data_IF_257281144741
#
_entry.id   IF_257281144741
#
_cell.length_a   1.000
_cell.length_b   1.000
_cell.length_c   1.000
_cell.angle_alpha   90.00
_cell.angle_beta   90.00
_cell.angle_gamma   90.00
#
_symmetry.space_group_name_H-M   'P 1'
#
loop_
_entity.id
_entity.type
_entity.pdbx_description
1 polymer ?
#
# COMPACT_ATOMS: atom_id res chain seq x y z
N UNK A 1 -15.04 3.04 -4.87
CA UNK A 1 -14.41 1.83 -5.04
C UNK A 1 -14.83 1.09 -6.42
N UNK A 2 -14.17 0.44 -7.04
CA UNK A 2 -14.93 0.31 -8.48
C UNK A 2 -15.72 -1.11 -8.43
N UNK A 3 -17.24 -0.73 -8.80
CA UNK A 3 -18.11 -2.00 -8.77
C UNK A 3 -17.45 -2.86 -10.08
N UNK A 4 -17.78 -4.17 -9.79
CA UNK A 4 -17.37 -5.11 -10.52
C UNK A 4 -18.42 -5.62 -12.53
N UNK A 5 -19.87 -4.45 -12.15
CA UNK A 5 -20.03 -4.48 -12.67
C UNK A 5 -20.08 -3.03 -13.86
N UNK A 6 -19.24 -2.48 -13.21
CA UNK A 6 -18.54 -1.42 -14.55
C UNK A 6 -17.52 -2.12 -15.73
N UNK A 7 -17.90 -1.67 -16.92
CA UNK A 7 -17.53 -1.74 -18.04
C UNK A 7 -15.83 -1.28 -17.65
N UNK A 8 -14.91 -2.33 -17.75
CA UNK A 8 -13.50 -2.06 -17.12
C UNK A 8 -12.82 -0.76 -18.77
N UNK A 9 -12.44 0.52 -17.93
CA UNK A 9 -11.64 2.03 -18.41
C UNK A 9 -10.44 1.57 -17.77
N UNK A 10 -9.46 1.99 -18.38
CA UNK A 10 -8.42 2.57 -18.20
C UNK A 10 -8.34 4.16 -17.51
N UNK A 11 -7.66 4.13 -16.40
CA UNK A 11 -7.60 5.73 -16.26
C UNK A 11 -6.26 6.38 -17.21
N UNK A 12 -6.01 7.61 -17.40
CA UNK A 12 -5.08 8.08 -17.81
C UNK A 12 -4.45 8.78 -16.74
N UNK A 13 -2.96 8.63 -16.48
CA UNK A 13 -2.00 8.68 -15.60
C UNK A 13 -2.34 10.06 -14.90
N UNK A 14 -2.43 10.87 -15.24
CA UNK A 14 -3.16 11.98 -14.41
C UNK A 14 -3.84 11.77 -13.20
N UNK A 15 -4.64 10.44 -13.37
CA UNK A 15 -5.59 9.98 -12.67
C UNK A 15 -4.80 8.78 -11.27
N UNK A 16 -4.20 8.19 -12.35
CA UNK A 16 -3.33 6.81 -11.45
C UNK A 16 -2.30 7.37 -10.20
N UNK A 17 -1.65 9.10 -10.71
CA UNK A 17 -1.64 10.00 -9.81
C UNK A 17 -2.36 10.58 -8.51
N UNK A 18 -3.10 11.03 -9.29
CA UNK A 18 -4.30 11.47 -8.31
C UNK A 18 -5.03 10.23 -7.29
N UNK A 19 -4.98 9.17 -7.42
CA UNK A 19 -4.82 8.00 -6.60
C UNK A 19 -3.88 7.66 -5.99
N UNK A 20 -2.66 7.94 -6.47
CA UNK A 20 -1.54 7.65 -5.17
C UNK A 20 -1.94 8.53 -4.39
N UNK A 21 -1.57 9.98 -4.54
CA UNK A 21 -1.99 10.90 -3.47
C UNK A 21 -3.02 10.45 -2.69
N UNK A 22 -4.44 10.12 -3.34
CA UNK A 22 -5.26 9.78 -2.63
C UNK A 22 -4.58 9.06 -1.06
N UNK A 23 -4.72 7.89 -1.71
CA UNK A 23 -4.20 6.63 -1.14
C UNK A 23 -3.08 7.38 0.07
N UNK A 24 -1.86 8.40 -0.06
CA UNK A 24 -0.80 8.59 0.70
C UNK A 24 -1.28 9.40 1.69
N UNK A 25 -2.26 10.40 1.00
CA UNK A 25 -2.47 11.10 2.06
C UNK A 25 -4.04 10.90 2.43
N UNK A 26 -4.75 10.07 2.42
CA UNK A 26 -5.81 9.14 3.24
C UNK A 26 -5.19 9.15 5.00
N UNK A 27 -6.31 9.86 5.91
CA UNK A 27 -5.90 9.99 7.11
C UNK A 27 -6.41 8.81 8.06
N UNK A 28 -6.76 8.05 7.36
CA UNK A 28 -6.51 6.39 8.15
C UNK A 28 -5.36 5.71 7.93
N UNK A 29 -4.50 6.20 6.73
CA UNK A 29 -3.53 5.85 6.24
C UNK A 29 -2.32 6.03 7.59
N UNK A 30 -2.39 7.82 7.88
CA UNK A 30 -1.87 8.16 8.72
C UNK A 30 -1.77 7.70 10.39
N UNK A 31 -3.14 7.48 10.71
CA UNK A 31 -3.39 6.41 12.03
C UNK A 31 -2.83 4.91 11.99
N UNK A 32 -2.93 4.25 10.84
CA UNK A 32 -1.85 3.38 11.16
C UNK A 32 -0.60 3.40 11.13
N UNK A 33 -0.01 4.72 10.13
CA UNK A 33 1.39 4.73 10.63
C UNK A 33 1.56 5.29 12.10
N UNK A 34 0.51 5.90 12.50
CA UNK A 34 1.11 6.31 13.95
C UNK A 34 0.91 5.05 14.67
N UNK A 35 0.33 4.00 14.75
CA UNK A 35 0.41 3.01 15.16
C UNK A 35 1.92 1.87 14.85
N UNK A 36 2.13 1.63 13.78
CA UNK A 36 3.30 1.31 13.52
C UNK A 36 4.58 1.85 14.12
N UNK A 37 4.51 3.55 13.76
CA UNK A 37 6.02 3.89 14.21
C UNK A 37 5.61 3.67 16.29
N UNK A 38 4.61 3.57 16.88
CA UNK A 38 4.32 2.86 18.13
C UNK A 38 5.47 1.99 18.35
N UNK A 39 4.65 0.83 17.68
CA UNK A 39 5.31 -0.38 17.87
C UNK A 39 6.85 -0.79 17.92
N UNK A 40 7.61 0.42 16.85
CA UNK A 40 8.69 0.65 16.17
C UNK A 40 8.96 1.26 17.15
N UNK A 41 8.50 2.26 18.16
CA UNK A 41 9.33 2.94 18.61
C UNK A 41 9.54 2.11 20.48
N UNK A 42 8.46 1.42 20.72
CA UNK A 42 8.15 -0.02 21.55
C UNK A 42 9.39 -1.28 21.71
N UNK A 43 9.80 -1.25 20.41
CA UNK A 43 10.49 -2.62 20.29
C UNK A 43 12.33 -1.81 19.87
N UNK A 44 12.14 -0.48 19.76
CA UNK A 44 13.67 -0.10 19.90
C UNK A 44 14.01 -0.35 18.42
N UNK A 45 13.13 -0.46 17.46
CA UNK A 45 13.43 -1.05 15.78
C UNK A 45 14.08 0.44 15.65
N UNK A 46 15.54 0.41 14.16
CA UNK A 46 15.88 1.67 13.92
C UNK A 46 16.29 2.56 14.97
N UNK A 47 17.15 1.71 16.06
CA UNK A 47 18.08 2.55 17.04
C UNK A 47 19.08 3.75 16.59
N UNK A 48 19.09 4.36 15.56
CA UNK A 48 19.80 5.24 15.68
C UNK A 48 19.03 6.69 15.50
N UNK A 49 17.59 6.33 15.76
CA UNK A 49 16.51 7.95 15.61
C UNK A 49 16.72 7.77 16.86
N UNK A 50 17.25 7.05 17.84
CA UNK A 50 16.85 7.07 19.65
C UNK A 50 15.62 7.08 20.42
N UNK A 51 15.48 7.20 21.32
CA UNK A 51 14.61 6.90 22.37
C UNK A 51 13.38 8.34 22.34
N UNK A 52 12.26 8.45 23.11
CA UNK A 52 11.44 9.33 23.28
C UNK A 52 10.49 9.80 22.17
N UNK A 53 10.05 11.70 22.52
CA UNK A 53 9.45 12.31 21.70
C UNK A 53 10.18 12.28 20.01
N UNK A 54 11.32 12.47 19.88
CA UNK A 54 12.08 13.09 18.85
C UNK A 54 12.16 11.91 18.15
N UNK A 55 12.44 10.47 18.60
CA UNK A 55 12.63 9.28 18.21
C UNK A 55 11.38 8.66 17.44
N UNK A 56 10.71 8.43 18.12
CA UNK A 56 9.04 8.25 17.65
C UNK A 56 8.76 9.34 16.55
N UNK A 57 9.23 10.46 16.51
CA UNK A 57 8.74 11.38 15.67
C UNK A 57 9.38 10.85 14.12
N UNK A 58 10.79 10.47 14.43
CA UNK A 58 11.81 10.10 13.33
C UNK A 58 11.06 8.71 12.86
N UNK A 59 10.82 7.61 13.48
CA UNK A 59 9.92 6.54 12.77
C UNK A 59 8.54 6.78 12.47
N UNK A 60 8.03 7.56 12.67
CA UNK A 60 6.21 8.01 12.05
C UNK A 60 7.31 8.86 10.73
N UNK A 61 7.76 9.77 10.76
CA UNK A 61 7.98 10.44 9.76
C UNK A 61 9.19 9.24 8.13
N UNK A 62 9.53 8.52 8.87
CA UNK A 62 9.88 7.77 8.33
C UNK A 62 9.06 6.53 7.30
N UNK A 63 7.76 6.45 8.42
CA UNK A 63 7.02 5.31 8.05
C UNK A 63 5.67 6.04 7.11
N UNK A 64 5.46 7.41 7.20
CA UNK A 64 4.56 8.23 6.54
C UNK A 64 5.49 7.84 5.33
N UNK A 65 6.77 8.71 5.61
CA UNK A 65 8.11 8.63 3.88
C UNK A 65 7.56 7.18 3.48
N UNK A 66 8.34 5.93 3.50
CA UNK A 66 7.54 5.02 3.31
C UNK A 66 6.33 4.41 2.49
N UNK A 67 5.02 4.63 3.04
CA UNK A 67 3.98 4.52 2.80
C UNK A 67 3.45 5.70 1.47
N UNK A 68 3.97 6.27 1.95
CA UNK A 68 3.73 7.89 0.49
C UNK A 68 4.18 7.45 -0.81
N UNK A 69 5.76 7.30 -0.65
CA UNK A 69 6.56 6.68 -1.73
C UNK A 69 6.35 5.33 -2.38
N UNK A 70 5.48 4.39 -1.19
CA UNK A 70 4.78 3.07 -1.73
C UNK A 70 3.80 3.32 -2.89
N UNK A 71 2.75 4.18 -2.46
CA UNK A 71 1.62 4.55 -3.04
C UNK A 71 2.04 4.96 -4.87
N UNK A 72 3.19 6.30 -4.52
CA UNK A 72 3.28 6.63 -5.50
C UNK A 72 4.06 5.86 -6.53
N UNK A 73 4.76 4.93 -6.49
CA UNK A 73 5.59 3.72 -7.03
C UNK A 73 4.72 2.97 -7.42
N UNK A 74 3.83 2.48 -6.54
CA UNK A 74 3.05 0.79 -7.07
C UNK A 74 1.84 1.67 -7.66
N UNK A 75 1.21 2.54 -7.48
CA UNK A 75 -0.52 3.09 -8.22
C UNK A 75 -0.46 4.16 -8.94
N UNK A 76 1.08 4.79 -9.14
CA UNK A 76 1.39 6.03 -10.36
C UNK A 76 2.22 5.67 -11.13
N UNK A 77 3.90 5.39 -10.71
CA UNK A 77 4.97 5.87 -11.57
C UNK A 77 4.88 4.26 -12.44
N UNK A 78 5.06 3.05 -11.96
CA UNK A 78 5.50 1.79 -12.55
C UNK A 78 4.23 1.83 -13.36
N UNK A 79 2.75 1.83 -12.58
CA UNK A 79 1.54 1.83 -13.52
C UNK A 79 1.41 2.29 -14.82
N UNK A 80 2.05 3.26 -15.03
CA UNK A 80 2.01 4.47 -16.01
C UNK A 80 3.04 4.17 -16.54
N UNK A 81 4.10 3.60 -16.22
CA UNK A 81 5.46 3.30 -17.38
C UNK A 81 4.65 1.71 -18.15
N UNK A 82 4.53 0.87 -17.15
CA UNK A 82 4.03 -0.48 -17.49
C UNK A 82 2.54 -0.57 -18.30
N UNK A 83 1.66 0.30 -17.69
CA UNK A 83 0.09 0.26 -18.33
C UNK A 83 -0.13 -0.81 -17.79
N UNK A 84 -0.45 -0.46 -16.79
CA UNK A 84 -1.10 -1.45 -15.45
C UNK A 84 -1.88 -0.19 -14.92
N UNK A 85 -3.37 -1.56 -14.83
CA UNK A 85 -3.78 -0.88 -13.51
C UNK A 85 -3.90 -0.90 -12.10
N UNK A 86 -3.65 0.42 -11.19
CA UNK A 86 -3.37 0.19 -9.83
C UNK A 86 -4.78 0.19 -8.91
N UNK A 87 -5.87 0.01 -9.47
CA UNK A 87 -7.26 0.40 -8.84
C UNK A 87 -7.48 -1.32 -8.44
N UNK A 88 -7.75 -1.68 -6.92
CA UNK A 88 -8.11 -2.38 -6.56
C UNK A 88 -9.68 -2.78 -6.96
N UNK A 89 -10.17 -3.36 -7.68
CA UNK A 89 -11.40 -4.30 -8.03
C UNK A 89 -12.04 -4.89 -7.53
N UNK A 90 -13.44 -4.83 -6.53
CA UNK A 90 -13.69 -5.50 -5.26
C UNK A 90 -14.41 -6.81 -5.99
N UNK A 91 -14.02 -7.82 -5.06
CA UNK A 91 -15.28 -8.92 -5.78
C UNK A 91 -16.42 -8.73 -5.37
N UNK A 92 -16.90 -8.58 -3.69
CA UNK A 92 -17.90 -7.74 -3.23
C UNK A 92 -18.95 -9.19 -2.85
N UNK A 93 -19.38 -10.04 -3.23
CA UNK A 93 -19.91 -11.35 -3.46
C UNK A 93 -19.05 -12.65 -2.75
N UNK A 94 -20.07 -13.51 -2.13
CA UNK A 94 -19.53 -15.05 -1.65
C UNK A 94 -19.31 -14.97 -0.10
N UNK A 95 -18.32 -16.30 -0.12
CA UNK A 95 -17.88 -16.35 1.08
C UNK A 95 -16.86 -15.61 1.58
N UNK A 96 -16.63 -15.44 2.77
CA UNK A 96 -15.73 -14.51 3.22
C UNK A 96 -14.16 -15.25 2.74
N UNK A 97 -13.54 -16.35 3.21
CA UNK A 97 -12.41 -16.55 3.08
C UNK A 97 -12.53 -16.90 1.20
N UNK A 98 -13.44 -16.46 0.48
CA UNK A 98 -13.18 -16.72 -1.07
C UNK A 98 -12.43 -15.21 -1.36
N UNK A 99 -12.98 -13.92 -0.47
CA UNK A 99 -12.98 -12.94 -0.89
C UNK A 99 -11.54 -12.36 -0.10
N UNK A 100 -11.07 -12.37 1.07
CA UNK A 100 -9.62 -12.80 1.36
C UNK A 100 -8.84 -12.97 0.47
N UNK A 101 -8.89 -14.74 0.15
CA UNK A 101 -7.94 -15.52 -0.91
C UNK A 101 -7.86 -14.08 -2.17
N UNK A 102 -8.84 -13.86 -2.76
CA UNK A 102 -9.26 -13.15 -4.13
C UNK A 102 -8.27 -11.73 -3.78
N UNK A 103 -8.33 -11.22 -2.92
CA UNK A 103 -8.24 -9.70 -2.20
C UNK A 103 -6.53 -10.04 -2.23
N UNK A 104 -6.30 -10.88 -1.32
CA UNK A 104 -4.25 -11.45 -1.29
C UNK A 104 -3.79 -11.45 -2.56
N UNK A 105 -4.64 -11.74 -3.28
CA UNK A 105 -4.02 -12.45 -4.62
C UNK A 105 -3.91 -10.99 -5.87
N UNK A 106 -4.47 -9.93 -5.42
CA UNK A 106 -4.45 -8.90 -6.24
C UNK A 106 -2.81 -8.04 -6.34
N UNK A 107 -2.27 -8.12 -5.17
CA UNK A 107 -0.32 -7.90 -5.18
C UNK A 107 -0.22 -8.86 -6.29
N UNK A 108 -0.50 -9.72 -6.61
CA UNK A 108 0.33 -10.64 -7.75
C UNK A 108 -0.37 -10.45 -8.84
N UNK A 109 -1.59 -10.41 -8.65
CA UNK A 109 -2.06 -10.34 -10.58
C UNK A 109 -3.26 -9.00 -10.08
N UNK A 110 -3.00 -8.00 -11.32
CA UNK A 110 -3.22 -7.35 -11.70
C UNK A 110 -4.03 -6.84 -13.33
N UNK A 111 -4.90 -5.91 -13.55
CA UNK A 111 -5.49 -5.33 -15.23
C UNK A 111 -4.63 -4.79 -15.61
N UNK A 112 -4.09 -5.22 -16.76
CA UNK A 112 -3.79 -4.20 -18.19
C UNK A 112 -4.65 -2.87 -18.22
N UNK A 113 -4.18 -1.77 -18.33
CA UNK A 113 -5.06 -0.47 -19.37
C UNK A 113 -5.72 -1.39 -20.42
N UNK A 114 -5.34 -2.24 -20.62
CA UNK A 114 -6.30 -3.32 -21.79
C UNK A 114 -7.61 -3.64 -21.13
N UNK A 115 -7.51 -4.11 -19.81
CA UNK A 115 -8.52 -4.98 -19.35
C UNK A 115 -8.16 -6.22 -18.79
N UNK A 116 -6.63 -6.63 -19.61
CA UNK A 116 -6.21 -8.08 -19.81
C UNK A 116 -5.55 -8.40 -18.08
N UNK A 117 -6.30 -9.68 -17.91
CA UNK A 117 -5.15 -9.75 -16.42
C UNK A 117 -3.86 -10.40 -16.99
N UNK A 118 -2.65 -10.23 -15.77
CA UNK A 118 -1.76 -10.18 -15.98
C UNK A 118 -0.93 -9.88 -14.61
N UNK A 119 0.33 -10.54 -14.39
CA UNK A 119 1.03 -10.22 -13.36
C UNK A 119 1.37 -8.81 -12.81
N UNK A 120 0.81 -8.43 -11.85
CA UNK A 120 1.41 -7.00 -11.01
C UNK A 120 3.06 -6.90 -10.86
N UNK A 121 3.51 -6.29 -12.08
CA UNK A 121 4.79 -6.25 -11.98
C UNK A 121 5.02 -4.80 -11.69
N UNK A 122 4.03 -4.23 -11.16
CA UNK A 122 4.11 -2.51 -11.05
C UNK A 122 3.91 -3.13 -9.78
N UNK A 123 3.41 -3.35 -8.72
CA UNK A 123 3.43 -3.61 -7.27
C UNK A 123 4.89 -3.93 -6.95
N UNK A 124 5.28 -5.23 -7.48
CA UNK A 124 6.95 -5.89 -7.06
C UNK A 124 7.74 -4.81 -7.43
N UNK A 125 8.32 -4.44 -8.48
CA UNK A 125 9.06 -3.38 -8.63
C UNK A 125 8.74 -2.24 -8.49
N UNK A 126 7.55 -1.35 -7.99
CA UNK A 126 7.22 -0.13 -6.93
C UNK A 126 7.96 -0.66 -5.71
N UNK A 127 6.91 -1.81 -5.07
CA UNK A 127 7.15 -1.69 -3.62
C UNK A 127 9.35 -2.14 -3.26
N UNK A 128 10.03 -2.42 -4.63
CA UNK A 128 11.02 -3.02 -4.56
C UNK A 128 12.20 -1.15 -4.61
N UNK A 129 11.59 -0.70 -5.58
CA UNK A 129 12.00 0.72 -6.01
C UNK A 129 11.97 1.75 -4.59
N UNK A 130 10.56 1.43 -4.01
CA UNK A 130 10.42 2.12 -2.29
C UNK A 130 11.34 1.90 -1.54
N UNK A 131 11.50 0.66 -1.44
CA UNK A 131 12.60 -0.43 -0.12
C UNK A 131 13.63 0.53 -0.30
N UNK A 132 14.37 0.48 -1.72
CA UNK A 132 15.42 0.82 -2.20
C UNK A 132 15.68 2.13 -1.86
N UNK A 133 14.91 3.11 -2.29
CA UNK A 133 14.71 4.88 -1.69
C UNK A 133 14.69 5.47 -0.13
N UNK A 134 14.24 4.11 0.30
CA UNK A 134 13.89 4.04 1.96
C UNK A 134 15.67 4.55 3.13
N UNK A 135 16.63 3.57 1.84
CA UNK A 135 18.17 3.60 2.40
C UNK A 135 18.59 5.00 2.28
N UNK A 136 17.74 5.76 1.55
CA UNK A 136 18.32 7.19 1.59
C UNK A 136 17.86 8.20 2.94
N UNK A 137 17.04 8.20 3.71
CA UNK A 137 16.35 8.45 4.98
C UNK A 137 16.57 7.93 6.19
N UNK A 138 16.45 6.55 5.97
CA UNK A 138 16.62 5.56 7.41
C UNK A 138 17.94 5.52 7.97
N UNK A 139 18.71 5.87 9.10
CA UNK A 139 19.95 5.63 9.98
C UNK A 139 20.44 4.60 9.32
N UNK A 140 22.04 4.97 9.18
CA UNK A 140 23.27 4.23 8.75
C UNK A 140 22.97 2.35 9.39
N UNK A 141 22.72 2.17 10.37
CA UNK A 141 22.87 0.71 10.87
C UNK A 141 21.26 0.47 10.70
N UNK A 142 20.35 0.84 10.11
CA UNK A 142 19.68 0.07 9.41
C UNK A 142 19.28 0.63 7.60
N UNK A 143 20.06 0.19 7.08
CA UNK A 143 20.20 0.21 5.72
C UNK A 143 21.19 -1.03 4.81
N UNK A 144 20.68 -0.96 3.99
CA UNK A 144 21.38 -2.11 3.06
C UNK A 144 20.27 -3.18 2.40
N UNK A 145 21.00 -4.21 1.97
CA UNK A 145 20.69 -5.04 1.06
C UNK A 145 19.46 -5.77 2.11
N UNK A 146 19.63 -6.70 3.40
CA UNK A 146 18.84 -7.01 4.00
C UNK A 146 17.68 -6.51 4.40
N UNK A 147 18.00 -5.13 4.82
CA UNK A 147 16.86 -4.50 5.46
C UNK A 147 15.96 -4.32 4.35
N UNK A 148 16.43 -3.70 3.04
CA UNK A 148 15.63 -3.38 2.14
C UNK A 148 14.71 -3.97 1.44
N UNK A 149 14.78 -5.79 1.95
CA UNK A 149 14.25 -6.87 1.33
C UNK A 149 13.44 -7.33 2.77
N UNK A 150 13.95 -6.61 3.85
CA UNK A 150 12.67 -6.83 5.08
C UNK A 150 11.72 -5.68 4.62
N UNK A 151 11.76 -4.62 4.15
CA UNK A 151 10.65 -3.55 3.66
C UNK A 151 10.04 -3.64 2.60
N UNK A 152 10.64 -4.52 1.75
CA UNK A 152 10.00 -4.90 0.50
C UNK A 152 8.74 -6.03 0.67
N UNK A 153 9.30 -7.15 1.74
CA UNK A 153 8.13 -7.87 2.11
C UNK A 153 7.03 -7.23 2.81
N UNK A 154 8.04 -6.70 3.63
CA UNK A 154 6.73 -5.72 4.78
C UNK A 154 5.46 -4.86 4.04
N UNK A 155 6.09 -4.17 2.57
CA UNK A 155 5.25 -3.28 1.70
C UNK A 155 4.14 -4.24 1.45
N UNK A 156 4.73 -5.16 0.82
CA UNK A 156 4.08 -5.92 -0.25
C UNK A 156 2.80 -6.66 0.52
N UNK A 157 3.36 -7.26 2.02
CA UNK A 157 2.47 -7.81 2.48
C UNK A 157 1.57 -6.70 3.40
N UNK A 158 2.11 -5.20 3.75
CA UNK A 158 1.13 -4.32 3.77
C UNK A 158 -0.10 -3.56 2.71
N UNK A 159 0.69 -4.44 1.65
CA UNK A 159 -0.86 -4.12 0.35
C UNK A 159 -1.57 -4.86 -0.07
N UNK A 160 -1.48 -6.54 0.07
CA UNK A 160 -2.26 -7.70 0.67
C UNK A 160 -3.13 -7.51 1.61
N UNK A 161 -2.68 -6.48 3.25
CA UNK A 161 -3.51 -6.34 4.10
C UNK A 161 -4.80 -5.05 3.36
N UNK A 162 -4.10 -4.24 2.84
CA UNK A 162 -5.06 -2.78 2.28
C UNK A 162 -5.76 -3.31 1.16
N UNK A 163 -5.72 -3.94 0.82
CA UNK A 163 -6.85 -4.89 -0.44
C UNK A 163 -7.72 -5.83 0.46
N UNK A 164 -7.67 -6.51 1.47
CA UNK A 164 -8.89 -6.99 1.74
C UNK A 164 -9.58 -5.90 2.84
N UNK A 165 -8.23 -5.15 3.07
CA UNK A 165 -9.46 -3.60 3.95
C UNK A 165 -10.52 -3.26 3.20
N UNK A 166 -9.77 -2.81 1.86
CA UNK A 166 -10.70 -2.41 0.27
C UNK A 166 -11.72 -3.14 0.15
N UNK A 167 -11.70 -4.78 0.31
CA UNK A 167 -12.60 -5.69 0.29
C UNK A 167 -14.02 -5.82 0.97
N UNK A 168 -13.50 -5.31 2.25
CA UNK A 168 -14.35 -5.67 3.11
C UNK A 168 -15.09 -3.90 4.07
N UNK A 169 -14.33 -2.97 3.36
CA UNK A 169 -14.60 -1.70 4.32
C UNK A 169 -15.74 -1.41 4.02
N UNK A 170 -17.25 -1.36 2.50
CA UNK A 170 -17.99 -1.52 2.31
C UNK A 170 -19.29 -2.28 3.60
N UNK A 171 -18.67 -3.37 4.07
CA UNK A 171 -19.81 -3.97 4.88
C UNK A 171 -19.41 -3.93 6.22
N UNK A 172 -18.24 -2.89 6.82
CA UNK A 172 -17.72 -2.54 7.91
C UNK A 172 -18.97 -0.94 8.32
N UNK A 173 -18.66 -0.80 7.10
CA UNK A 173 -19.54 0.79 6.98
C UNK A 173 -20.72 0.96 6.98
N UNK A 174 -21.25 -0.20 6.40
CA UNK A 174 -22.46 -0.77 6.55
C UNK A 174 -23.45 -0.87 8.03
N UNK A 175 -22.64 -1.43 8.18
CA UNK A 175 -22.54 -2.44 10.22
C UNK A 175 -22.65 -1.19 11.03
N UNK A 176 -21.23 0.15 10.59
CA UNK A 176 -21.10 0.97 11.90
C UNK A 176 -21.53 1.95 11.22
N UNK A 177 -21.75 2.08 10.61
CA UNK A 177 -22.96 3.73 9.91
C UNK A 177 -24.18 3.77 9.71
N UNK A 178 -24.83 2.63 9.70
CA UNK A 178 -26.31 2.11 9.62
C UNK A 178 -27.31 2.88 7.89
N UNK A 179 -25.63 2.96 7.24
CA UNK A 179 -26.15 3.85 6.03
C UNK A 179 -26.00 2.52 5.09
N UNK A 180 -27.09 2.56 4.63
CA UNK A 180 -27.38 1.88 2.90
C UNK A 180 -26.46 2.59 2.06
#
# INVERSE_FOLDING_TARGET
MNDPSQQFQAIPAGEKYKLAAQDAFDPFSWAITGIYAGVAQWGDNYAGYGQGAQGYAKRYGAAFADGAIGSFMTEAVFPTLLHQDSRYFRMGEGRAWKRVGYAVTRVVVTHSDRGNWQFNTSEIAGNAAAAGIANLYYPRGSRGLDETLEKFAVNVVSDAGFNVLKEFWPDMRRKILHKE
#
